data_IF_702793674267
#
_entry.id   IF_702793674267
#
_cell.length_a   1.000
_cell.length_b   1.000
_cell.length_c   1.000
_cell.angle_alpha   90.00
_cell.angle_beta   90.00
_cell.angle_gamma   90.00
#
_symmetry.space_group_name_H-M   'P 1'
#
loop_
_entity.id
_entity.type
_entity.pdbx_description
1 polymer ?
#
# COMPACT_ATOMS: atom_id res chain seq x y z
N UNK A 1 -22.56 4.40 -11.25
CA UNK A 1 -21.24 4.31 -12.00
C UNK A 1 -20.71 3.39 -10.71
N UNK A 2 -20.21 2.69 -11.14
CA UNK A 2 -19.24 1.13 -10.83
C UNK A 2 -17.80 2.18 -11.14
N UNK A 3 -16.86 2.12 -9.93
CA UNK A 3 -15.56 3.16 -10.18
C UNK A 3 -14.77 1.73 -10.65
N UNK A 4 -14.08 2.27 -12.10
CA UNK A 4 -13.21 0.86 -12.41
C UNK A 4 -12.15 0.57 -11.33
N UNK A 5 -11.56 -0.44 -11.60
CA UNK A 5 -10.59 -0.62 -10.29
C UNK A 5 -9.05 -0.04 -10.78
N UNK A 6 -8.94 0.51 -11.47
CA UNK A 6 -7.65 1.70 -11.67
C UNK A 6 -8.39 2.72 -10.99
N UNK A 7 -9.61 3.59 -11.07
CA UNK A 7 -9.83 4.14 -10.09
C UNK A 7 -9.92 3.99 -8.58
N UNK A 8 -10.24 3.07 -8.13
CA UNK A 8 -10.14 2.66 -6.60
C UNK A 8 -8.32 2.68 -6.19
N UNK A 9 -7.43 2.19 -6.86
CA UNK A 9 -6.31 1.92 -6.72
C UNK A 9 -5.72 3.48 -7.03
N UNK A 10 -6.10 4.29 -7.65
CA UNK A 10 -5.37 5.92 -7.47
C UNK A 10 -5.86 6.44 -6.31
N UNK A 11 -7.27 6.40 -5.72
CA UNK A 11 -7.65 6.54 -4.53
C UNK A 11 -7.26 6.32 -3.61
N UNK A 12 -6.99 5.32 -3.53
CA UNK A 12 -6.20 4.63 -2.49
C UNK A 12 -4.16 4.52 -2.51
N UNK A 13 -4.02 4.91 -3.24
CA UNK A 13 -2.80 5.53 -3.41
C UNK A 13 -2.34 6.78 -3.08
N UNK A 14 -3.52 8.00 -3.31
CA UNK A 14 -3.18 9.21 -3.08
C UNK A 14 -3.45 9.33 -0.90
N UNK A 15 -4.44 8.38 -1.09
CA UNK A 15 -4.77 7.95 0.29
C UNK A 15 -3.62 7.33 1.41
N UNK A 16 -2.62 6.71 0.98
CA UNK A 16 -1.68 6.02 1.19
C UNK A 16 -0.21 7.25 1.35
N UNK A 17 -0.60 8.24 0.03
CA UNK A 17 0.25 9.22 0.59
C UNK A 17 1.50 9.02 -0.38
N UNK A 18 1.22 8.24 -1.72
CA UNK A 18 2.27 7.66 -2.25
C UNK A 18 1.94 9.30 -3.70
N UNK A 19 3.33 9.56 -3.83
CA UNK A 19 3.43 10.93 -4.75
C UNK A 19 3.43 10.55 -6.56
N UNK A 20 4.21 9.34 -6.23
CA UNK A 20 4.58 8.38 -8.03
C UNK A 20 3.86 7.99 -7.68
N UNK A 21 2.33 7.78 -8.36
CA UNK A 21 1.10 6.84 -8.46
C UNK A 21 0.75 6.23 -9.39
N UNK A 22 1.73 6.47 -10.21
CA UNK A 22 1.47 5.24 -11.85
C UNK A 22 2.79 3.78 -10.94
N UNK A 23 3.79 4.58 -10.29
CA UNK A 23 4.68 3.61 -10.00
C UNK A 23 4.11 2.66 -8.64
N UNK A 24 3.46 3.39 -8.05
CA UNK A 24 3.46 2.66 -6.67
C UNK A 24 1.65 1.43 -7.60
N UNK A 25 1.03 2.05 -8.76
CA UNK A 25 0.16 0.80 -9.26
C UNK A 25 0.81 -0.35 -9.74
N UNK A 26 1.93 0.03 -10.78
CA UNK A 26 2.54 -1.04 -11.23
C UNK A 26 3.42 -2.12 -10.11
N UNK A 27 3.91 -1.24 -9.25
CA UNK A 27 4.45 -2.15 -8.66
C UNK A 27 3.22 -2.80 -7.49
N UNK A 28 2.51 -2.53 -7.07
CA UNK A 28 1.55 -3.35 -6.70
C UNK A 28 0.85 -4.54 -7.28
N UNK A 29 0.91 -4.29 -8.34
CA UNK A 29 0.19 -4.79 -9.35
C UNK A 29 1.37 -6.30 -9.69
N UNK A 30 2.54 -6.16 -9.79
CA UNK A 30 3.84 -6.95 -9.81
C UNK A 30 3.87 -8.08 -8.73
N UNK A 31 3.64 -7.07 -7.51
CA UNK A 31 3.48 -8.03 -5.85
C UNK A 31 2.65 -9.03 -6.48
N UNK A 32 0.91 -8.61 -6.91
CA UNK A 32 -0.10 -9.61 -7.33
C UNK A 32 0.32 -10.45 -7.65
N UNK A 33 1.33 -9.85 -9.15
CA UNK A 33 1.35 -11.52 -10.05
C UNK A 33 2.14 -12.08 -9.91
N UNK A 34 3.09 -11.94 -8.85
CA UNK A 34 4.60 -12.49 -8.12
C UNK A 34 3.57 -13.77 -7.26
N UNK A 35 2.90 -12.75 -6.45
CA UNK A 35 2.43 -13.84 -5.33
C UNK A 35 1.01 -14.99 -6.10
N UNK A 36 0.24 -14.39 -7.06
CA UNK A 36 -0.39 -15.54 -8.12
C UNK A 36 0.33 -16.33 -8.52
N UNK A 37 1.08 -16.27 -9.08
CA UNK A 37 2.67 -17.40 -9.61
C UNK A 37 3.23 -18.19 -8.73
N UNK A 38 2.58 -17.99 -7.35
CA UNK A 38 4.01 -18.51 -6.29
C UNK A 38 4.97 -18.17 -6.19
N UNK A 39 5.85 -16.90 -6.89
CA UNK A 39 7.07 -16.69 -6.44
C UNK A 39 7.31 -16.26 -5.21
N UNK A 40 6.71 -15.29 -4.83
CA UNK A 40 6.68 -14.86 -3.32
C UNK A 40 5.47 -15.59 -2.42
N UNK A 41 5.87 -15.96 -1.23
CA UNK A 41 5.15 -16.38 -0.43
C UNK A 41 4.25 -14.64 0.65
N UNK A 42 3.46 -15.16 1.57
CA UNK A 42 2.84 -14.06 2.05
C UNK A 42 3.94 -13.72 3.68
N UNK A 43 5.02 -14.14 3.83
CA UNK A 43 5.99 -13.57 4.85
C UNK A 43 6.62 -12.85 3.86
N UNK A 44 7.00 -12.89 2.23
CA UNK A 44 7.59 -11.35 1.78
C UNK A 44 6.73 -10.45 1.39
N UNK A 45 5.31 -10.96 1.25
CA UNK A 45 4.15 -9.45 1.30
C UNK A 45 4.13 -8.96 2.19
N UNK A 46 4.35 -9.27 3.38
CA UNK A 46 4.67 -8.53 5.03
C UNK A 46 5.60 -7.90 5.06
N UNK A 47 7.14 -8.34 4.57
CA UNK A 47 8.17 -7.59 4.48
C UNK A 47 8.03 -6.63 3.35
N UNK A 48 7.38 -6.62 2.54
CA UNK A 48 7.13 -5.67 1.61
C UNK A 48 6.13 -4.30 2.23
N UNK A 49 5.14 -5.02 2.43
CA UNK A 49 4.44 -4.35 3.40
C UNK A 49 4.99 -3.07 4.55
N UNK A 50 5.78 -3.81 5.09
CA UNK A 50 6.86 -3.04 6.29
C UNK A 50 7.49 -2.22 6.11
N UNK A 51 8.50 -2.77 4.78
CA UNK A 51 9.24 -1.37 4.20
C UNK A 51 8.93 -0.44 3.31
N UNK A 52 7.48 -0.58 3.20
CA UNK A 52 6.73 0.58 2.54
C UNK A 52 5.93 1.42 3.73
N UNK A 53 5.63 0.95 4.96
CA UNK A 53 5.16 1.71 5.56
C UNK A 53 6.58 2.02 6.40
N UNK A 54 7.74 2.00 6.83
CA UNK A 54 8.88 2.71 7.42
C UNK A 54 9.09 3.64 6.27
N UNK A 55 9.04 3.46 5.36
CA UNK A 55 9.43 4.53 4.09
C UNK A 55 7.93 6.16 4.37
N UNK A 56 7.14 5.62 4.12
CA UNK A 56 6.18 6.09 5.05
C UNK A 56 6.06 7.25 6.13
N UNK A 57 6.34 6.58 7.19
CA UNK A 57 6.22 7.02 8.11
C UNK A 57 7.78 7.83 8.23
N UNK A 58 8.64 7.59 7.92
CA UNK A 58 9.85 8.43 7.63
C UNK A 58 9.00 9.71 7.07
N UNK A 59 8.33 9.88 6.44
CA UNK A 59 8.17 11.08 5.27
C UNK A 59 6.85 11.90 5.86
N UNK A 60 6.41 11.00 6.81
CA UNK A 60 5.50 11.72 7.95
C UNK A 60 5.50 13.69 8.17
N UNK A 61 4.34 14.24 8.03
CA UNK A 61 4.27 15.47 8.51
C UNK A 61 4.84 15.43 9.88
N UNK A 62 5.62 16.78 10.71
CA UNK A 62 5.62 16.52 12.12
C UNK A 62 4.69 16.83 13.08
N UNK A 63 3.07 16.80 12.96
CA UNK A 63 1.78 17.28 13.53
C UNK A 63 1.33 15.38 13.69
N UNK A 64 1.82 14.37 13.01
CA UNK A 64 1.28 13.19 12.98
C UNK A 64 2.67 12.31 13.37
N UNK A 65 3.86 12.18 13.85
CA UNK A 65 4.57 12.27 14.09
C UNK A 65 4.20 11.49 15.62
N UNK A 66 4.00 9.82 15.90
CA UNK A 66 3.42 9.57 17.13
C UNK A 66 2.37 9.25 17.03
N UNK A 67 1.45 9.52 16.32
CA UNK A 67 -0.26 9.03 16.31
C UNK A 67 -0.18 7.95 15.73
N UNK A 68 -0.46 6.75 16.50
CA UNK A 68 -0.67 5.44 16.85
C UNK A 68 -1.58 5.03 16.02
N UNK A 69 -2.96 6.31 16.31
CA UNK A 69 -3.70 5.94 15.43
C UNK A 69 -3.82 6.12 13.82
N UNK A 70 -3.11 6.97 13.28
CA UNK A 70 -2.90 7.08 12.10
C UNK A 70 -1.82 5.90 11.44
N UNK A 71 -0.76 5.77 12.10
CA UNK A 71 0.16 4.74 11.56
C UNK A 71 -1.00 3.05 11.57
N UNK A 72 -1.64 2.50 12.48
CA UNK A 72 -2.89 1.53 12.33
C UNK A 72 -3.33 1.83 11.21
N UNK A 73 -4.38 3.36 10.93
CA UNK A 73 -4.74 3.48 9.68
C UNK A 73 -4.27 3.26 8.33
N UNK A 74 -2.49 3.57 8.29
CA UNK A 74 -1.79 3.22 7.18
C UNK A 74 -1.21 1.81 6.76
N UNK A 75 -1.30 1.21 8.39
CA UNK A 75 -0.86 -0.30 7.88
C UNK A 75 -1.84 -1.45 7.45
N UNK A 76 -3.16 -0.91 7.92
CA UNK A 76 -4.39 -1.16 7.44
C UNK A 76 -4.66 -1.13 6.19
N UNK A 77 -4.48 -0.23 5.81
CA UNK A 77 -4.50 0.26 4.13
C UNK A 77 -3.49 0.10 2.59
N UNK A 78 -2.13 -0.62 3.80
CA UNK A 78 -1.63 -0.97 2.83
C UNK A 78 -1.54 -2.82 3.04
N UNK A 79 -2.20 -3.04 3.76
CA UNK A 79 -2.63 -4.71 4.14
C UNK A 79 -3.58 -5.00 3.13
N UNK A 80 -4.63 -3.77 3.03
CA UNK A 80 -5.75 -4.23 1.90
C UNK A 80 -5.32 -4.09 0.44
N UNK A 81 -4.18 -2.80 0.36
CA UNK A 81 -3.99 -2.69 -0.80
C UNK A 81 -2.71 -4.20 -1.50
N UNK A 82 -2.05 -4.10 -0.98
CA UNK A 82 -1.09 -5.64 -1.03
C UNK A 82 -1.72 -7.11 -0.59
N UNK A 83 -2.87 -7.60 -0.24
CA UNK A 83 -3.72 -8.12 0.00
C UNK A 83 -4.80 -8.11 -1.86
N UNK A 84 -4.88 -7.62 -2.26
CA UNK A 84 -5.92 -7.45 -3.54
C UNK A 84 -7.69 -7.65 -3.01
N UNK A 85 -7.49 -7.56 -1.45
CA UNK A 85 -8.96 -7.35 -1.14
C UNK A 85 -9.71 -5.71 -1.72
N UNK A 86 -10.31 -5.18 -3.00
CA UNK A 86 -11.16 -4.40 -3.07
C UNK A 86 -12.42 -4.60 -3.09
#
# INVERSE_FOLDING_TARGET
MDQSDAQKTHLDLKLAGFRAHATAAGFLQLTRELRSNGLIDDSSIERIREAMLDELLENLPLSLIGDREYENRLRKRLTDLLSGNQ
#
